data_IF_137291512306
#
_entry.id   IF_137291512306
#
_cell.length_a   1.000
_cell.length_b   1.000
_cell.length_c   1.000
_cell.angle_alpha   90.00
_cell.angle_beta   90.00
_cell.angle_gamma   90.00
#
_symmetry.space_group_name_H-M   'P 1'
#
loop_
_entity.id
_entity.type
_entity.pdbx_description
1 polymer ?
#
# COMPACT_ATOMS: atom_id res chain seq x y z
N UNK A 1 11.78 -27.51 -27.17
CA UNK A 1 10.49 -26.51 -26.93
C UNK A 1 10.89 -26.04 -25.66
N UNK A 2 10.88 -24.46 -25.92
CA UNK A 2 11.40 -23.08 -25.46
C UNK A 2 10.83 -22.95 -24.23
N UNK A 3 11.91 -23.12 -23.15
CA UNK A 3 11.36 -22.62 -21.53
C UNK A 3 11.25 -21.55 -21.52
N UNK A 4 10.32 -20.57 -21.51
CA UNK A 4 9.96 -18.90 -21.85
C UNK A 4 10.54 -18.85 -19.89
N UNK A 5 12.24 -18.27 -20.43
CA UNK A 5 12.76 -17.63 -18.74
C UNK A 5 11.74 -16.86 -18.85
N UNK A 6 10.42 -16.57 -17.64
CA UNK A 6 9.61 -15.82 -17.25
C UNK A 6 10.66 -14.93 -16.55
N UNK A 7 11.25 -14.14 -16.63
CA UNK A 7 12.34 -12.50 -16.50
C UNK A 7 11.44 -12.26 -15.14
N UNK A 8 12.46 -12.70 -13.67
CA UNK A 8 11.35 -12.22 -12.51
C UNK A 8 11.04 -10.40 -12.91
N UNK A 9 9.81 -10.67 -13.03
CA UNK A 9 9.53 -9.08 -13.32
C UNK A 9 9.90 -8.44 -11.78
N UNK A 10 10.06 -7.22 -12.38
CA UNK A 10 10.20 -6.13 -10.79
C UNK A 10 9.65 -6.08 -10.35
N UNK A 11 9.53 -7.15 -9.18
CA UNK A 11 8.02 -6.98 -8.32
C UNK A 11 7.65 -6.05 -7.63
N UNK A 12 6.47 -5.14 -8.57
CA UNK A 12 6.04 -3.98 -8.30
C UNK A 12 4.52 -4.33 -7.70
N UNK A 13 4.90 -5.04 -6.62
CA UNK A 13 3.83 -4.50 -5.69
C UNK A 13 3.00 -3.87 -5.36
N UNK A 14 1.65 -3.60 -5.72
CA UNK A 14 0.84 -2.38 -5.30
C UNK A 14 0.19 -2.72 -3.50
N UNK A 15 0.10 -2.22 -2.81
CA UNK A 15 -0.51 -1.65 -1.74
C UNK A 15 -1.85 -0.71 -1.96
N UNK A 16 -2.35 -0.70 -1.24
CA UNK A 16 -3.81 0.08 -0.60
C UNK A 16 -2.85 0.70 0.75
N UNK A 17 -3.30 2.11 1.04
CA UNK A 17 -2.46 2.81 1.52
C UNK A 17 -3.74 4.07 1.81
N UNK A 18 -3.60 4.83 2.48
CA UNK A 18 -3.80 6.35 3.39
C UNK A 18 -2.72 7.01 3.51
N UNK A 19 -2.69 8.29 3.41
CA UNK A 19 -1.76 9.94 3.71
C UNK A 19 -2.05 9.54 5.24
N UNK A 20 -1.01 9.70 6.07
CA UNK A 20 -0.81 9.79 7.63
C UNK A 20 -1.53 11.35 7.59
N UNK A 21 -2.86 11.56 8.57
CA UNK A 21 -3.61 12.96 8.73
C UNK A 21 -1.89 14.47 9.51
N UNK A 22 -1.09 13.62 10.12
CA UNK A 22 -0.33 14.58 10.75
C UNK A 22 1.05 14.82 9.89
N UNK A 23 1.73 13.90 8.89
CA UNK A 23 2.81 13.73 8.68
C UNK A 23 3.08 13.75 6.75
N UNK A 24 1.85 13.24 6.43
CA UNK A 24 1.37 13.40 4.79
C UNK A 24 2.39 12.35 4.54
N UNK A 25 3.08 11.00 5.42
CA UNK A 25 3.61 9.98 5.07
C UNK A 25 2.61 8.72 4.84
N UNK A 26 2.46 8.26 3.49
CA UNK A 26 1.93 7.11 3.45
C UNK A 26 1.69 5.89 4.32
N UNK A 27 0.74 5.17 4.86
CA UNK A 27 0.69 4.48 5.62
C UNK A 27 -0.24 2.99 4.48
N UNK A 28 1.31 2.47 4.76
CA UNK A 28 0.36 1.15 3.80
C UNK A 28 -0.37 -0.09 4.54
N UNK A 29 -1.59 -0.05 4.05
CA UNK A 29 -2.27 -1.41 5.55
C UNK A 29 -2.12 -2.92 4.73
N UNK A 30 -2.30 -2.90 3.26
CA UNK A 30 -3.02 -4.40 2.48
C UNK A 30 -2.12 -4.07 1.21
N UNK A 31 -1.63 -5.41 0.92
CA UNK A 31 -1.43 -5.54 -0.75
C UNK A 31 -2.66 -5.62 -1.46
N UNK A 32 -2.70 -5.26 -2.20
CA UNK A 32 -3.40 -4.92 -3.80
C UNK A 32 -2.66 -6.39 -4.73
N UNK A 33 -3.58 -7.19 -4.49
CA UNK A 33 -4.03 -8.41 -5.53
C UNK A 33 -4.28 -8.28 -6.57
N UNK A 34 -5.63 -7.21 -7.19
CA UNK A 34 -5.97 -6.86 -7.98
C UNK A 34 -5.16 -6.21 -9.01
N UNK A 35 -3.82 -6.30 -8.97
CA UNK A 35 -2.98 -5.68 -9.95
C UNK A 35 -3.35 -4.06 -10.56
N UNK A 36 -4.33 -3.70 -9.80
CA UNK A 36 -4.84 -1.99 -9.73
C UNK A 36 -6.17 -2.29 -10.29
N UNK A 37 -6.93 -3.80 -10.54
CA UNK A 37 -7.83 -3.28 -11.33
C UNK A 37 -9.37 -3.27 -11.08
N UNK A 38 -9.04 -3.49 -9.45
CA UNK A 38 -10.84 -3.59 -8.65
C UNK A 38 -10.67 -2.56 -7.39
N UNK A 39 -11.69 -1.75 -7.34
CA UNK A 39 -11.87 -0.83 -6.62
C UNK A 39 -11.75 -1.17 -5.51
N UNK A 40 -10.67 -0.23 -3.89
CA UNK A 40 -11.08 -0.85 -2.80
C UNK A 40 -12.43 -0.71 -2.35
N UNK A 41 -12.30 -1.69 -1.15
CA UNK A 41 -13.79 -1.88 -0.35
C UNK A 41 -13.45 -1.13 0.53
N UNK A 42 -14.59 -0.44 1.22
CA UNK A 42 -14.24 0.65 2.30
C UNK A 42 -14.16 -0.76 3.54
N UNK A 43 -13.55 -0.50 4.65
CA UNK A 43 -13.52 -1.22 5.72
C UNK A 43 -14.22 -0.58 6.66
N UNK A 44 -14.89 -0.94 6.88
CA UNK A 44 -16.13 -0.51 8.24
C UNK A 44 -15.27 0.50 9.52
N UNK A 45 -14.11 -0.46 9.68
CA UNK A 45 -13.64 0.50 10.75
C UNK A 45 -11.78 0.42 10.19
N UNK A 46 -10.97 1.10 10.12
CA UNK A 46 -9.93 1.50 9.78
C UNK A 46 -9.09 2.08 11.23
N UNK A 47 -8.69 1.84 11.88
CA UNK A 47 -7.89 2.18 13.14
C UNK A 47 -5.95 2.22 12.35
N UNK A 48 -5.51 3.08 12.03
CA UNK A 48 -4.06 2.99 11.89
C UNK A 48 -3.24 3.80 12.36
N UNK A 49 -1.75 3.67 12.44
CA UNK A 49 -0.84 3.82 13.24
C UNK A 49 0.39 4.28 12.08
N UNK A 50 0.55 5.70 11.98
CA UNK A 50 2.40 6.19 11.03
C UNK A 50 3.45 5.13 11.67
N UNK A 51 4.04 4.44 10.42
CA UNK A 51 4.79 3.89 10.65
C UNK A 51 6.22 4.57 10.96
N UNK A 52 6.45 6.06 10.57
CA UNK A 52 7.39 7.00 10.70
C UNK A 52 7.50 7.15 12.27
N UNK A 53 8.72 6.59 12.54
CA UNK A 53 9.00 6.83 13.88
C UNK A 53 9.33 7.95 14.51
N UNK A 54 9.18 8.95 13.96
CA UNK A 54 9.16 10.52 14.40
C UNK A 54 7.70 10.84 14.61
N UNK A 55 6.77 10.30 13.86
CA UNK A 55 5.00 10.84 13.80
C UNK A 55 4.57 9.86 14.58
N UNK A 56 4.46 8.46 14.77
CA UNK A 56 3.73 7.23 15.26
C UNK A 56 1.89 7.93 15.81
N UNK A 57 1.40 8.77 14.85
CA UNK A 57 0.18 9.34 14.57
C UNK A 57 -0.88 8.04 14.59
N UNK A 58 -1.23 8.31 15.61
CA UNK A 58 -2.45 6.81 15.39
C UNK A 58 -4.21 7.71 15.55
N UNK A 59 -4.74 7.16 14.43
CA UNK A 59 -6.32 7.84 14.37
C UNK A 59 -6.88 6.81 13.13
N UNK A 60 -8.20 7.10 13.28
CA UNK A 60 -9.13 6.18 12.35
C UNK A 60 -9.08 7.50 11.23
N UNK A 61 -9.02 5.97 10.30
CA UNK A 61 -9.12 6.06 8.89
C UNK A 61 -10.16 5.67 7.83
N UNK A 62 -11.18 5.10 8.42
CA UNK A 62 -12.43 4.67 7.98
C UNK A 62 -13.07 5.47 6.88
N UNK A 63 -13.29 6.73 7.40
CA UNK A 63 -13.57 7.89 6.08
C UNK A 63 -12.35 8.62 5.10
N UNK A 64 -11.08 7.71 5.57
CA UNK A 64 -10.43 8.61 4.61
C UNK A 64 -9.94 8.11 3.40
N UNK A 65 -9.68 8.84 2.30
CA UNK A 65 -9.38 8.60 0.73
C UNK A 65 -8.51 7.43 0.56
N UNK A 66 -8.59 5.76 0.29
CA UNK A 66 -7.53 4.60 0.12
C UNK A 66 -7.25 5.30 -0.99
N UNK A 67 -5.81 4.72 -1.30
CA UNK A 67 -5.24 5.53 -2.67
C UNK A 67 -4.15 4.13 -2.66
N UNK A 68 -3.48 4.03 -4.19
CA UNK A 68 -2.67 2.85 -4.41
C UNK A 68 -1.45 3.68 -4.03
N UNK A 69 -0.40 2.72 -3.65
CA UNK A 69 1.02 3.00 -3.47
C UNK A 69 1.52 1.78 -4.07
N UNK A 70 2.48 2.06 -5.02
CA UNK A 70 3.74 0.89 -5.95
C UNK A 70 4.98 0.90 -4.90
N UNK A 71 5.64 0.28 -3.98
CA UNK A 71 6.42 -0.13 -3.39
C UNK A 71 7.55 -0.76 -4.45
N UNK A 72 8.10 -0.45 -4.82
CA UNK A 72 9.57 -0.62 -5.74
C UNK A 72 10.56 -1.56 -4.75
N UNK A 73 10.98 -2.67 -5.30
CA UNK A 73 11.78 -3.68 -4.20
C UNK A 73 12.92 -2.80 -4.24
N UNK A 74 13.71 -3.02 -3.11
CA UNK A 74 15.22 -2.93 -2.76
C UNK A 74 15.84 -3.89 -4.58
N UNK A 75 16.34 -2.71 -5.32
CA UNK A 75 17.28 -2.93 -5.75
C UNK A 75 18.52 -3.55 -5.28
N UNK A 76 18.25 -5.43 -5.76
CA UNK A 76 19.28 -6.22 -5.53
C UNK A 76 20.59 -6.20 -5.76
#
# INVERSE_FOLDING_TARGET
>A
MHISQWSKSVDDKWYLGVLCQKCNTPILFALDRSEGGAPPVSAAKLVLTCSQTECRHRADYSAAKVSRFQKKGPLR
#
